data_IF_049766188094
#
_entry.id   IF_049766188094
#
_cell.length_a   1.000
_cell.length_b   1.000
_cell.length_c   1.000
_cell.angle_alpha   90.00
_cell.angle_beta   90.00
_cell.angle_gamma   90.00
#
_symmetry.space_group_name_H-M   'P 1'
#
loop_
_entity.id
_entity.type
_entity.pdbx_description
1 polymer ?
#
# COMPACT_ATOMS: atom_id res chain seq x y z
N UNK A 1 31.31 -17.44 11.46
CA UNK A 1 30.20 -18.34 11.28
C UNK A 1 29.63 -19.08 9.53
N UNK A 2 30.32 -20.13 9.67
CA UNK A 2 29.72 -20.36 7.98
C UNK A 2 28.64 -21.53 7.85
N UNK A 3 27.22 -21.29 6.88
CA UNK A 3 26.16 -21.79 7.23
C UNK A 3 26.69 -23.09 5.80
N UNK A 4 26.28 -23.71 6.04
CA UNK A 4 26.37 -24.95 5.22
C UNK A 4 25.03 -24.94 3.87
N UNK A 5 26.01 -25.21 2.70
CA UNK A 5 24.72 -24.86 1.47
C UNK A 5 23.71 -25.75 1.64
N UNK A 6 23.56 -26.64 2.22
CA UNK A 6 22.52 -27.50 2.14
C UNK A 6 21.36 -27.13 2.79
N UNK A 7 21.78 -26.02 3.92
CA UNK A 7 21.07 -25.52 4.65
C UNK A 7 19.81 -24.43 4.03
N UNK A 8 20.92 -23.62 3.42
CA UNK A 8 20.57 -22.31 2.29
C UNK A 8 19.47 -23.30 2.05
N UNK A 9 19.57 -24.26 1.26
CA UNK A 9 19.01 -24.29 0.02
C UNK A 9 17.45 -25.00 0.63
N UNK A 10 17.53 -25.58 1.91
CA UNK A 10 16.28 -25.93 2.27
C UNK A 10 15.47 -25.00 3.30
N UNK A 11 16.06 -24.30 3.69
CA UNK A 11 15.79 -22.33 3.76
C UNK A 11 14.93 -21.95 2.56
N UNK A 12 15.48 -22.11 1.30
CA UNK A 12 15.02 -21.42 0.74
C UNK A 12 13.32 -22.07 -0.27
N UNK A 13 13.86 -23.58 -0.20
CA UNK A 13 12.93 -24.83 -0.40
C UNK A 13 11.47 -24.40 0.38
N UNK A 14 11.32 -24.34 1.84
CA UNK A 14 10.51 -24.14 2.94
C UNK A 14 9.81 -22.59 2.32
N UNK A 15 10.88 -21.36 2.55
CA UNK A 15 10.46 -20.02 2.27
C UNK A 15 9.74 -19.70 0.56
N UNK A 16 10.28 -21.09 -0.45
CA UNK A 16 9.45 -21.42 -1.83
C UNK A 16 8.19 -21.72 -1.50
N UNK A 17 7.93 -23.12 -1.25
CA UNK A 17 6.86 -23.60 -0.60
C UNK A 17 5.79 -22.91 0.08
N UNK A 18 6.09 -22.14 1.44
CA UNK A 18 5.52 -21.23 2.41
C UNK A 18 4.73 -20.31 1.00
N UNK A 19 5.64 -19.62 0.47
CA UNK A 19 5.32 -18.47 -0.52
C UNK A 19 4.15 -18.92 -1.70
N UNK A 20 4.68 -20.29 -2.24
CA UNK A 20 3.91 -21.10 -3.26
C UNK A 20 1.81 -21.17 -2.72
N UNK A 21 2.08 -21.29 -1.55
CA UNK A 21 0.89 -22.14 -0.32
C UNK A 21 -0.18 -20.44 0.17
N UNK A 22 0.69 -19.67 0.36
CA UNK A 22 0.30 -18.17 0.59
C UNK A 22 -0.38 -17.24 -0.35
N UNK A 23 -0.12 -17.89 -1.69
CA UNK A 23 -1.03 -17.68 -3.20
C UNK A 23 -2.13 -17.86 -3.00
N UNK A 24 -3.54 -17.03 -2.71
CA UNK A 24 -4.97 -17.17 -3.14
C UNK A 24 -4.43 -18.26 -4.31
N UNK A 25 -5.55 -19.37 -4.73
CA UNK A 25 -5.35 -19.91 -5.69
C UNK A 25 -5.69 -19.56 -7.03
N UNK A 26 -6.44 -18.01 -6.72
CA UNK A 26 -7.08 -17.25 -7.83
C UNK A 26 -6.26 -16.15 -8.01
N UNK A 27 -5.41 -15.87 -7.46
CA UNK A 27 -4.75 -14.55 -8.24
C UNK A 27 -3.97 -14.29 -9.58
N UNK A 28 -5.41 -14.06 -10.19
CA UNK A 28 -5.09 -13.63 -12.24
C UNK A 28 -3.84 -12.82 -12.32
N UNK A 29 -3.23 -13.02 -13.49
CA UNK A 29 -2.55 -12.51 -14.04
C UNK A 29 -2.74 -10.78 -14.04
N UNK A 30 -3.44 -10.51 -14.22
CA UNK A 30 -4.38 -9.17 -14.29
C UNK A 30 -4.33 -8.34 -12.83
N UNK A 31 -4.47 -8.95 -11.62
CA UNK A 31 -4.34 -8.56 -10.18
C UNK A 31 -2.69 -8.52 -10.53
N UNK A 32 -1.64 -9.21 -10.25
CA UNK A 32 -0.20 -9.00 -10.74
C UNK A 32 -0.08 -7.87 -11.04
N UNK A 33 -0.31 -7.66 -12.10
CA UNK A 33 -0.18 -6.44 -13.24
C UNK A 33 -0.82 -4.90 -12.52
N UNK A 34 -1.47 -5.13 -11.96
CA UNK A 34 -2.63 -3.70 -11.07
C UNK A 34 -1.66 -4.69 -10.04
N UNK A 35 -1.29 -4.86 -8.80
CA UNK A 35 -0.63 -5.25 -8.09
C UNK A 35 1.16 -4.21 -8.45
N UNK A 36 1.54 -4.37 -9.54
CA UNK A 36 2.59 -4.38 -10.09
C UNK A 36 2.88 -2.87 -10.56
N UNK A 37 1.78 -2.37 -10.99
CA UNK A 37 1.64 -1.02 -11.62
C UNK A 37 0.95 -0.09 -10.44
N UNK A 38 0.36 -0.29 -9.51
CA UNK A 38 0.42 0.33 -8.39
C UNK A 38 2.01 0.48 -7.45
N UNK A 39 2.90 -0.22 -7.37
CA UNK A 39 4.00 -0.40 -6.95
C UNK A 39 4.86 0.23 -7.66
N UNK A 40 4.91 0.51 -9.36
CA UNK A 40 5.93 1.37 -9.62
C UNK A 40 5.06 2.69 -9.67
N UNK A 41 3.71 2.83 -9.52
CA UNK A 41 3.54 4.48 -9.19
C UNK A 41 3.73 5.44 -7.97
N UNK A 42 3.94 4.25 -6.83
CA UNK A 42 4.29 4.34 -5.57
C UNK A 42 6.20 4.88 -5.60
N UNK A 43 6.33 3.96 -6.28
CA UNK A 43 8.50 4.21 -6.08
C UNK A 43 8.63 5.17 -7.10
N UNK A 44 7.64 5.26 -8.37
CA UNK A 44 8.28 6.60 -9.05
C UNK A 44 7.67 7.92 -8.49
N UNK A 45 7.10 8.36 -7.44
CA UNK A 45 6.22 8.81 -6.68
C UNK A 45 6.94 9.18 -5.36
N UNK A 46 7.39 8.57 -4.79
CA UNK A 46 7.59 8.24 -3.24
C UNK A 46 7.67 9.36 -2.94
N UNK A 47 8.86 10.14 -3.18
CA UNK A 47 8.87 11.64 -2.78
C UNK A 47 7.70 12.53 -2.31
N UNK A 48 6.41 12.86 -3.11
CA UNK A 48 5.57 13.02 -3.46
C UNK A 48 4.52 12.80 -2.35
N UNK A 49 4.52 11.38 -1.72
CA UNK A 49 4.00 11.04 -0.41
C UNK A 49 4.80 11.81 0.61
N UNK A 50 4.10 12.89 1.30
CA UNK A 50 4.45 13.64 2.30
C UNK A 50 3.61 13.03 4.10
N UNK A 51 4.55 12.89 5.04
CA UNK A 51 3.56 13.05 6.31
C UNK A 51 2.39 13.40 6.33
N UNK A 52 1.36 12.80 6.94
CA UNK A 52 -0.31 13.46 7.39
C UNK A 52 0.18 14.36 8.27
N UNK A 53 1.21 14.57 9.19
CA UNK A 53 1.28 15.95 10.00
C UNK A 53 1.36 17.07 9.15
N UNK A 54 1.87 17.08 7.92
CA UNK A 54 2.54 18.06 7.16
C UNK A 54 0.54 18.31 6.18
N UNK A 55 -0.13 17.84 6.77
CA UNK A 55 -1.88 17.84 5.96
C UNK A 55 -2.04 19.69 5.45
N UNK A 56 -1.79 20.17 6.82
CA UNK A 56 -2.00 21.52 6.74
C UNK A 56 -1.06 22.69 5.92
N UNK A 57 0.15 21.84 6.43
CA UNK A 57 1.17 23.17 6.39
C UNK A 57 2.05 22.75 4.69
N UNK A 58 1.11 22.35 4.02
CA UNK A 58 2.32 21.85 2.32
C UNK A 58 1.42 22.13 1.52
N UNK A 59 1.91 23.79 1.38
CA UNK A 59 1.40 24.28 -0.26
C UNK A 59 1.49 24.10 -1.02
N UNK A 60 2.32 22.85 -1.44
CA UNK A 60 3.08 22.53 -2.48
C UNK A 60 2.22 21.82 -3.60
N UNK A 61 1.94 22.19 -4.84
CA UNK A 61 1.12 22.15 -5.89
C UNK A 61 1.25 20.25 -6.49
N UNK A 62 1.75 19.60 -5.84
CA UNK A 62 2.78 18.38 -6.76
C UNK A 62 2.68 17.20 -5.69
N UNK A 63 1.63 17.01 -4.44
CA UNK A 63 1.65 16.19 -3.64
C UNK A 63 0.35 15.33 -4.38
N UNK A 64 1.11 13.76 -3.97
CA UNK A 64 -0.01 12.74 -4.89
C UNK A 64 -0.70 11.86 -3.44
N UNK A 65 -0.35 12.58 -2.12
CA UNK A 65 -0.73 11.51 -1.02
C UNK A 65 -0.03 11.72 0.03
N UNK A 66 -0.38 11.21 1.09
CA UNK A 66 0.29 11.24 2.45
C UNK A 66 1.05 9.84 2.98
N UNK A 67 1.77 9.89 3.55
CA UNK A 67 2.26 8.87 4.79
C UNK A 67 1.66 8.80 6.02
N UNK A 68 1.23 7.41 6.49
CA UNK A 68 0.54 7.23 7.92
C UNK A 68 1.84 6.05 8.38
N UNK A 69 1.84 6.41 9.82
CA UNK A 69 1.77 4.51 10.58
C UNK A 69 0.89 4.50 11.64
N UNK A 70 -0.24 3.01 11.12
CA UNK A 70 -1.04 2.40 11.39
C UNK A 70 -0.69 1.15 12.28
N UNK A 71 -0.77 1.53 13.36
CA UNK A 71 -0.51 0.06 14.39
C UNK A 71 0.43 -0.69 14.22
N UNK A 72 1.59 0.00 14.28
CA UNK A 72 3.91 -0.29 13.40
C UNK A 72 3.85 -0.45 12.09
N UNK A 73 2.96 -0.24 11.04
CA UNK A 73 2.66 -0.67 9.57
C UNK A 73 2.91 0.90 9.01
N UNK A 74 3.51 1.01 8.04
CA UNK A 74 3.69 2.18 7.44
C UNK A 74 2.20 2.34 6.16
N UNK A 75 1.73 3.16 5.51
CA UNK A 75 0.36 3.21 4.69
C UNK A 75 0.58 4.64 3.57
N UNK A 76 0.55 4.22 2.61
CA UNK A 76 0.56 5.05 1.67
C UNK A 76 -0.74 5.64 1.38
N UNK A 77 -1.26 6.83 1.62
CA UNK A 77 -2.73 7.83 1.54
C UNK A 77 -2.89 8.52 0.67
N UNK A 78 -3.54 7.75 -0.70
CA UNK A 78 -3.95 8.37 -1.40
C UNK A 78 -4.82 9.49 -1.77
N UNK A 79 -4.59 10.26 -2.29
CA UNK A 79 -5.88 11.52 -2.76
C UNK A 79 -6.34 10.62 -3.99
N UNK A 80 -7.80 11.43 -4.01
CA UNK A 80 -8.80 10.10 -4.66
C UNK A 80 -8.25 10.62 -6.32
N UNK A 81 -8.42 12.06 -6.54
CA UNK A 81 -7.47 12.08 -8.04
C UNK A 81 -6.32 11.34 -8.08
N UNK A 82 -5.87 11.64 -7.17
CA UNK A 82 -4.28 10.34 -7.74
C UNK A 82 -4.53 8.98 -8.01
N UNK A 83 -5.54 8.24 -6.96
CA UNK A 83 -6.07 6.87 -6.81
C UNK A 83 -6.66 7.04 -8.74
N UNK A 84 -7.37 8.20 -9.04
CA UNK A 84 -7.97 7.94 -10.18
C UNK A 84 -7.01 7.83 -11.35
N UNK A 85 -5.69 8.13 -10.92
CA UNK A 85 -5.21 7.89 -12.77
C UNK A 85 -4.48 6.71 -12.61
N UNK A 86 -4.72 5.75 -11.87
CA UNK A 86 -3.96 4.43 -11.86
C UNK A 86 -5.24 3.88 -12.12
N UNK A 87 -6.40 4.04 -11.46
CA UNK A 87 -7.73 3.48 -11.76
C UNK A 87 -8.03 3.42 -12.96
N UNK A 88 -7.39 4.46 -13.78
CA UNK A 88 -8.09 4.91 -15.21
C UNK A 88 -7.86 4.01 -16.76
N UNK A 89 -6.49 3.04 -15.94
CA UNK A 89 -6.14 1.44 -17.03
C UNK A 89 -7.28 0.53 -16.56
N UNK A 90 -7.49 0.46 -15.30
CA UNK A 90 -7.60 -1.06 -14.67
C UNK A 90 -9.62 -0.95 -14.16
N UNK A 91 -9.56 0.12 -14.22
CA UNK A 91 -11.05 0.67 -13.46
C UNK A 91 -11.06 0.05 -11.87
N UNK A 92 -11.29 1.04 -10.90
CA UNK A 92 -11.25 0.94 -9.30
C UNK A 92 -11.55 0.48 -8.66
N UNK A 93 -12.52 -0.63 -9.31
CA UNK A 93 -13.21 -1.68 -8.36
C UNK A 93 -11.76 -2.94 -8.54
N UNK A 94 -11.42 -3.12 -9.67
CA UNK A 94 -10.37 -4.14 -9.85
C UNK A 94 -9.03 -3.78 -8.83
N UNK A 95 -8.63 -2.29 -8.97
CA UNK A 95 -7.55 -2.25 -7.96
C UNK A 95 -7.72 -2.49 -7.05
N UNK A 96 -8.62 -1.82 -6.28
CA UNK A 96 -9.50 -2.22 -4.62
C UNK A 96 -9.45 -3.84 -4.67
N UNK A 97 -10.46 -4.70 -5.32
CA UNK A 97 -10.14 -5.97 -5.16
C UNK A 97 -8.23 -6.35 -5.31
N UNK A 98 -8.15 -6.49 -6.51
CA UNK A 98 -6.78 -6.84 -6.23
C UNK A 98 -5.55 -6.65 -5.18
N UNK A 99 -5.82 -5.37 -4.81
CA UNK A 99 -4.98 -4.70 -3.45
C UNK A 99 -5.63 -5.77 -2.11
N UNK A 100 -7.20 -5.57 -2.24
CA UNK A 100 -7.74 -6.65 -0.90
C UNK A 100 -6.97 -8.12 -1.01
N UNK A 101 -7.37 -8.77 -2.21
CA UNK A 101 -6.93 -9.69 -2.23
C UNK A 101 -5.26 -10.42 -1.95
N UNK A 102 -4.48 -9.05 -2.23
CA UNK A 102 -3.18 -9.30 -2.03
C UNK A 102 -2.72 -8.93 -0.26
N UNK A 103 -3.69 -8.40 0.60
CA UNK A 103 -3.82 -7.94 1.68
C UNK A 103 -2.99 -6.87 1.95
N UNK A 104 -3.00 -6.14 0.91
CA UNK A 104 -2.17 -4.68 0.77
C UNK A 104 -3.27 -3.41 1.01
N UNK A 105 -4.47 -3.57 0.82
CA UNK A 105 -5.75 -3.07 0.65
C UNK A 105 -5.96 -2.61 2.58
N UNK A 106 -5.64 -1.51 3.13
CA UNK A 106 -6.08 -0.81 4.62
C UNK A 106 -7.40 0.02 4.28
N UNK A 107 -8.20 -0.65 4.88
CA UNK A 107 -9.72 -0.36 5.07
C UNK A 107 -10.18 -0.04 6.60
N UNK A 108 -11.36 1.15 6.60
CA UNK A 108 -12.11 0.90 7.87
C UNK A 108 -13.25 -0.40 7.42
N UNK A 109 -13.96 -0.82 8.53
CA UNK A 109 -14.62 -2.04 8.67
C UNK A 109 -16.22 -1.22 7.28
N UNK A 110 -16.41 -0.58 7.08
CA UNK A 110 -17.53 -0.07 6.75
C UNK A 110 -17.08 0.75 5.38
N UNK A 111 -16.08 0.75 4.69
CA UNK A 111 -15.86 1.37 3.55
C UNK A 111 -14.41 0.71 2.94
N UNK A 112 -14.50 0.71 1.56
CA UNK A 112 -12.98 0.70 0.84
C UNK A 112 -12.16 1.78 0.83
N UNK A 113 -12.40 2.47 2.12
CA UNK A 113 -11.39 3.96 2.28
C UNK A 113 -10.90 3.71 3.69
N UNK A 114 -9.71 4.08 4.09
CA UNK A 114 -9.46 4.10 5.27
C UNK A 114 -9.66 5.76 5.53
N UNK A 115 -10.50 5.68 7.08
CA UNK A 115 -10.58 6.96 7.87
C UNK A 115 -9.47 7.12 8.79
N UNK A 116 -8.78 8.61 7.92
CA UNK A 116 -7.38 8.90 8.73
C UNK A 116 -7.87 10.30 10.07
N UNK A 117 -7.08 10.50 10.48
CA UNK A 117 -7.68 12.15 11.77
C UNK A 117 -6.53 12.35 10.71
N UNK A 118 -6.26 13.99 10.44
CA UNK A 118 -6.07 14.63 10.32
C UNK A 118 -5.65 16.02 11.07
N UNK A 119 -4.48 16.52 11.55
CA UNK A 119 -3.73 17.36 12.03
C UNK A 119 -5.21 18.25 12.19
N UNK A 120 -4.99 19.09 13.26
CA UNK A 120 -5.20 20.12 14.00
C UNK A 120 -4.92 21.32 12.62
N UNK A 121 -6.07 22.58 12.05
CA UNK A 121 -5.71 23.68 12.04
C UNK A 121 -5.65 24.64 12.94
N UNK A 122 -4.18 24.86 13.56
CA UNK A 122 -4.98 25.76 14.61
C UNK A 122 -5.73 25.59 16.27
N UNK A 123 -6.49 26.29 16.74
CA UNK A 123 -7.60 25.97 17.45
C UNK A 123 -8.88 25.04 17.05
N UNK A 124 -8.90 24.82 15.77
CA UNK A 124 -10.09 23.71 15.27
C UNK A 124 -9.68 22.05 15.47
N UNK A 125 -11.16 21.49 15.84
CA UNK A 125 -10.81 19.97 16.54
C UNK A 125 -10.60 19.59 15.49
N UNK A 126 -9.29 18.43 15.63
CA UNK A 126 -8.86 18.24 14.42
C UNK A 126 -9.95 16.86 14.11
N UNK A 127 -9.62 17.22 12.42
CA UNK A 127 -10.89 16.13 11.29
C UNK A 127 -10.55 14.69 11.37
N UNK A 128 -11.40 14.06 10.61
CA UNK A 128 -10.79 12.54 9.83
C UNK A 128 -11.64 13.19 8.85
N UNK A 129 -10.73 12.40 7.71
CA UNK A 129 -10.63 11.85 6.21
C UNK A 129 -10.68 11.12 6.01
N UNK A 130 -10.89 10.73 4.73
CA UNK A 130 -11.16 9.22 4.00
C UNK A 130 -10.25 8.81 2.81
N UNK A 131 -9.28 8.26 2.63
CA UNK A 131 -8.25 7.75 1.80
C UNK A 131 -8.53 6.34 1.40
N UNK A 132 -7.80 6.67 -0.15
CA UNK A 132 -7.30 4.87 -1.00
C UNK A 132 -6.32 4.68 0.17
N UNK A 133 -5.86 3.69 1.09
CA UNK A 133 -4.71 3.47 2.03
C UNK A 133 -4.27 1.99 1.31
N UNK A 134 -2.95 2.70 1.13
CA UNK A 134 -2.38 1.13 0.72
C UNK A 134 -0.81 0.59 1.68
N UNK A 135 -0.54 -0.39 2.12
CA UNK A 135 0.48 -0.62 2.78
C UNK A 135 1.71 -0.80 2.18
N UNK A 136 2.63 -0.18 3.01
CA UNK A 136 4.42 -0.05 2.29
C UNK A 136 4.67 -0.95 1.47
N UNK A 137 4.35 -2.30 2.37
CA UNK A 137 4.72 -3.71 2.26
C UNK A 137 4.51 -3.49 0.39
N UNK A 138 3.66 -3.54 -0.48
CA UNK A 138 3.69 -3.44 -1.79
C UNK A 138 4.82 -2.77 -2.24
N UNK A 139 5.47 -2.00 -1.52
CA UNK A 139 6.90 -2.02 -2.61
C UNK A 139 8.38 -2.87 -2.06
N UNK A 140 7.68 -3.48 -1.20
CA UNK A 140 8.77 -4.84 -1.45
C UNK A 140 8.33 -5.84 -2.30
N UNK A 141 8.92 -6.67 -2.65
CA UNK A 141 8.87 -7.91 -3.43
C UNK A 141 8.42 -8.45 -1.83
N UNK A 142 7.33 -9.50 -1.96
CA UNK A 142 6.91 -10.39 -0.65
C UNK A 142 8.07 -10.81 -1.07
N UNK A 143 9.51 -10.18 0.40
CA UNK A 143 10.48 -11.08 0.92
C UNK A 143 9.52 -11.86 1.72
N UNK A 144 9.09 -13.34 1.48
CA UNK A 144 7.92 -13.79 2.02
C UNK A 144 9.22 -14.48 2.91
N UNK A 145 8.78 -13.83 4.29
CA UNK A 145 9.05 -14.36 5.92
C UNK A 145 7.95 -15.81 6.00
#
# INVERSE_FOLDING_TARGET
MNIPKGRLVEAFKSVFAAYLNSRPANSSQISEEIVNAVRAYIDSNAARFIPISDFHTNKRSNVVGYRIEVAGRQAFLFLDETFAKIAATFGSEQVLNALEQAGLLLRTESSRKFQARIPSRGASPSERKRFYAIYDEIRFEAASV
#
